data_IF_530012615439
#
_entry.id   IF_530012615439
#
_cell.length_a   1.000
_cell.length_b   1.000
_cell.length_c   1.000
_cell.angle_alpha   90.00
_cell.angle_beta   90.00
_cell.angle_gamma   90.00
#
_symmetry.space_group_name_H-M   'P 1'
#
loop_
_entity.id
_entity.type
_entity.pdbx_description
1 polymer ?
#
# COMPACT_ATOMS: atom_id res chain seq x y z
N UNK A 1 21.28 -39.28 -32.42
CA UNK A 1 20.25 -37.95 -32.85
C UNK A 1 19.96 -37.54 -31.50
N UNK A 2 20.19 -37.28 -30.78
CA UNK A 2 19.02 -36.36 -29.43
C UNK A 2 18.90 -34.71 -30.36
N UNK A 3 17.75 -34.56 -29.78
CA UNK A 3 16.83 -33.10 -29.68
C UNK A 3 16.30 -33.04 -28.53
N UNK A 4 17.24 -31.40 -28.60
CA UNK A 4 17.77 -30.56 -27.24
C UNK A 4 15.70 -30.51 -26.47
N UNK A 5 15.72 -30.57 -25.87
CA UNK A 5 13.83 -30.02 -24.63
C UNK A 5 14.33 -28.36 -25.34
N UNK A 6 13.44 -27.93 -25.33
CA UNK A 6 13.21 -26.39 -25.05
C UNK A 6 12.84 -26.28 -23.22
N UNK A 7 14.06 -26.05 -23.11
CA UNK A 7 13.77 -25.07 -22.06
C UNK A 7 13.45 -23.55 -21.99
N UNK A 8 12.87 -23.29 -21.00
CA UNK A 8 12.18 -22.06 -20.83
C UNK A 8 10.40 -21.51 -20.95
N UNK A 9 9.95 -21.47 -19.91
CA UNK A 9 9.29 -20.93 -18.75
C UNK A 9 8.94 -21.13 -17.45
N UNK A 10 10.15 -20.39 -16.36
CA UNK A 10 9.49 -20.89 -15.41
C UNK A 10 8.46 -19.53 -14.89
N UNK A 11 7.35 -20.23 -15.04
CA UNK A 11 6.19 -20.11 -14.69
C UNK A 11 6.31 -19.96 -13.01
N UNK A 12 6.67 -18.63 -12.83
CA UNK A 12 6.24 -18.25 -11.57
C UNK A 12 4.65 -18.69 -11.06
N UNK A 13 4.76 -19.74 -10.01
CA UNK A 13 3.45 -20.75 -9.92
C UNK A 13 2.93 -19.73 -9.11
N UNK A 14 1.54 -19.22 -10.06
CA UNK A 14 0.64 -18.89 -10.12
C UNK A 14 0.19 -18.78 -8.12
N UNK A 15 -0.09 -17.18 -7.89
CA UNK A 15 -0.22 -17.21 -6.82
C UNK A 15 -1.62 -17.44 -6.42
N UNK A 16 -1.75 -18.86 -5.69
CA UNK A 16 -2.90 -18.97 -5.57
C UNK A 16 -4.02 -17.84 -4.16
N UNK A 17 -4.64 -16.87 -4.94
CA UNK A 17 -5.31 -16.11 -4.18
C UNK A 17 -6.03 -16.70 -3.41
N UNK A 18 -5.61 -16.96 -2.32
CA UNK A 18 -6.64 -17.69 -1.35
C UNK A 18 -7.85 -16.79 -1.31
N UNK A 19 -9.28 -17.04 -1.86
CA UNK A 19 -10.45 -15.84 -1.60
C UNK A 19 -11.22 -15.97 0.13
N UNK A 20 -10.03 -16.17 1.04
CA UNK A 20 -10.74 -16.47 2.21
C UNK A 20 -9.81 -14.94 3.33
N UNK A 21 -9.14 -14.20 2.70
CA UNK A 21 -8.39 -13.23 3.49
C UNK A 21 -8.40 -12.19 3.23
N UNK A 22 -10.03 -11.30 3.76
CA UNK A 22 -10.32 -10.25 3.95
C UNK A 22 -9.12 -9.48 4.77
N UNK A 23 -7.86 -9.28 3.80
CA UNK A 23 -7.20 -8.97 4.91
C UNK A 23 -7.65 -7.32 4.81
N UNK A 24 -7.63 -6.40 5.47
CA UNK A 24 -8.51 -5.01 5.73
C UNK A 24 -6.82 -4.35 5.69
N UNK A 25 -6.69 -3.80 4.53
CA UNK A 25 -5.20 -2.75 4.75
C UNK A 25 -6.27 -1.36 4.78
N UNK A 26 -5.54 -0.88 5.60
CA UNK A 26 -5.93 0.73 5.64
C UNK A 26 -5.18 1.76 5.22
N UNK A 27 -6.18 2.55 4.00
CA UNK A 27 -5.00 3.93 3.24
C UNK A 27 -4.98 4.71 4.00
N UNK A 28 -3.84 5.02 4.18
CA UNK A 28 -3.56 6.71 4.68
C UNK A 28 -3.42 7.49 3.43
N UNK A 29 -3.95 8.58 3.64
CA UNK A 29 -3.63 9.59 2.53
C UNK A 29 -2.85 11.23 3.44
N UNK A 30 -1.78 11.18 2.93
CA UNK A 30 -0.75 12.60 3.61
C UNK A 30 -0.70 13.47 2.27
N UNK A 31 -1.53 14.18 1.78
CA UNK A 31 -1.46 14.65 0.33
C UNK A 31 -2.52 16.51 0.29
N UNK A 32 -1.62 16.92 0.15
CA UNK A 32 -1.96 18.48 -0.07
C UNK A 32 -3.06 18.34 -1.13
N UNK A 33 -3.28 17.63 -2.16
CA UNK A 33 -3.80 17.60 -3.59
C UNK A 33 -5.21 16.86 -3.30
N UNK A 34 -6.28 17.75 -3.01
CA UNK A 34 -7.36 17.16 -2.87
C UNK A 34 -7.92 16.36 -4.76
N UNK A 35 -6.93 15.54 -4.88
CA UNK A 35 -7.56 14.58 -6.23
C UNK A 35 -8.81 13.97 -5.73
N UNK A 36 -10.18 14.57 -5.84
CA UNK A 36 -11.00 13.82 -5.17
C UNK A 36 -11.70 12.95 -5.93
N UNK A 37 -11.75 12.52 -7.40
CA UNK A 37 -11.89 11.63 -7.78
C UNK A 37 -10.97 10.33 -7.81
N UNK A 38 -9.97 10.66 -7.77
CA UNK A 38 -9.02 9.27 -6.95
C UNK A 38 -9.22 8.78 -5.70
N UNK A 39 -9.39 9.94 -4.42
CA UNK A 39 -9.82 9.12 -3.90
C UNK A 39 -11.18 8.37 -3.24
N UNK A 40 -12.45 8.99 -4.64
CA UNK A 40 -13.23 8.55 -4.58
C UNK A 40 -13.29 7.03 -5.04
N UNK A 41 -12.49 6.97 -5.88
CA UNK A 41 -12.04 5.29 -6.70
C UNK A 41 -11.33 4.14 -5.43
N UNK A 42 -10.64 4.73 -4.63
CA UNK A 42 -10.01 4.34 -3.63
C UNK A 42 -11.06 3.17 -2.96
N UNK A 43 -11.91 4.67 -2.34
CA UNK A 43 -12.98 4.52 -1.11
C UNK A 43 -13.88 3.46 -1.76
N UNK A 44 -13.90 3.26 -3.02
CA UNK A 44 -14.59 1.91 -3.82
C UNK A 44 -14.13 0.43 -3.56
N UNK A 45 -12.52 0.81 -3.33
CA UNK A 45 -11.92 -0.72 -3.32
C UNK A 45 -11.45 -0.86 -2.06
N UNK A 46 -11.04 -0.02 -1.26
CA UNK A 46 -10.36 0.25 0.58
C UNK A 46 -12.15 0.48 1.41
N UNK A 47 -11.92 -0.36 2.38
CA UNK A 47 -12.44 -0.10 3.26
C UNK A 47 -12.69 0.63 4.42
N UNK A 48 -11.23 1.22 4.74
CA UNK A 48 -10.82 2.05 5.77
C UNK A 48 -9.74 3.22 4.68
N UNK A 49 -10.48 4.28 5.24
CA UNK A 49 -9.60 5.31 5.04
C UNK A 49 -9.34 6.80 5.70
N UNK A 50 -8.32 7.19 5.74
CA UNK A 50 -7.67 7.96 6.72
C UNK A 50 -6.67 9.08 6.34
N UNK A 51 -7.06 10.44 6.17
CA UNK A 51 -6.87 11.36 5.90
C UNK A 51 -6.45 12.47 6.51
N UNK A 52 -4.72 12.90 6.26
CA UNK A 52 -3.85 13.78 6.83
C UNK A 52 -3.36 14.94 6.54
N UNK A 53 -3.78 15.71 6.89
CA UNK A 53 -2.84 17.15 6.44
C UNK A 53 -1.25 17.32 6.80
N UNK A 54 -1.47 17.08 8.03
CA UNK A 54 0.22 16.81 9.02
C UNK A 54 1.07 15.65 9.25
N UNK A 55 2.42 16.14 8.88
CA UNK A 55 3.17 14.79 8.82
C UNK A 55 3.57 14.03 10.06
N UNK A 56 3.24 14.82 11.55
CA UNK A 56 3.18 14.22 12.47
C UNK A 56 1.62 13.68 13.23
N UNK A 57 0.78 14.01 12.61
CA UNK A 57 -0.38 13.21 13.14
C UNK A 57 -0.34 12.32 12.20
N UNK A 58 -0.14 12.23 10.76
CA UNK A 58 0.01 10.88 10.10
C UNK A 58 1.02 9.87 11.01
N UNK A 59 2.24 10.77 11.22
CA UNK A 59 3.40 9.54 12.12
C UNK A 59 2.59 8.90 12.97
N UNK A 60 2.20 9.92 14.10
CA UNK A 60 1.38 9.19 15.32
C UNK A 60 0.34 8.56 15.26
N UNK A 61 -0.15 8.37 14.16
CA UNK A 61 -1.36 7.05 13.43
C UNK A 61 -0.44 6.02 13.24
N UNK A 62 0.41 6.20 12.40
CA UNK A 62 1.06 4.95 12.13
C UNK A 62 1.78 4.25 13.02
N UNK A 63 2.52 4.79 14.14
CA UNK A 63 3.37 4.58 15.05
C UNK A 63 2.45 4.02 16.18
N UNK A 64 1.05 4.35 16.52
CA UNK A 64 0.15 3.54 17.09
C UNK A 64 -0.85 2.51 16.50
N UNK A 65 -1.00 2.29 15.20
CA UNK A 65 -1.30 0.96 14.76
C UNK A 65 -0.74 -0.28 14.72
N UNK A 66 -1.41 -0.83 15.02
CA UNK A 66 -0.54 -2.50 14.97
C UNK A 66 -0.03 -3.35 14.09
N UNK A 67 1.25 -3.22 14.34
CA UNK A 67 2.52 -4.39 13.62
C UNK A 67 2.15 -5.28 12.66
N UNK A 68 0.65 -5.81 12.87
CA UNK A 68 -0.01 -6.62 12.12
C UNK A 68 -1.04 -6.22 11.24
N UNK A 69 -1.34 -4.84 11.21
CA UNK A 69 -1.89 -4.42 10.27
C UNK A 69 -1.39 -3.82 8.72
N UNK A 70 -2.09 -3.63 7.68
CA UNK A 70 -0.95 -3.44 6.52
C UNK A 70 -1.60 -1.95 6.01
N UNK A 71 -0.21 -1.15 6.01
CA UNK A 71 -0.84 0.14 5.68
C UNK A 71 -0.51 0.37 4.10
N UNK A 72 -1.21 1.19 3.16
CA UNK A 72 -1.28 1.91 2.18
C UNK A 72 -0.99 3.17 2.36
N UNK A 73 0.31 4.02 2.26
CA UNK A 73 0.29 5.41 2.58
C UNK A 73 0.80 6.02 1.08
N UNK A 74 -0.23 6.76 0.50
CA UNK A 74 -0.40 7.97 -0.30
C UNK A 74 0.27 9.24 -0.30
N UNK A 75 0.88 9.58 -0.86
CA UNK A 75 1.35 10.86 -0.59
C UNK A 75 1.97 11.64 -1.57
N UNK A 76 2.35 12.43 -1.78
CA UNK A 76 3.47 13.62 -2.72
C UNK A 76 4.72 13.68 -2.20
N UNK A 77 5.55 13.89 -2.85
CA UNK A 77 7.27 14.01 -3.51
C UNK A 77 7.48 14.63 -1.96
N UNK A 78 6.90 15.81 -1.55
CA UNK A 78 7.43 16.28 -0.33
C UNK A 78 6.93 15.93 1.17
N UNK A 79 6.16 15.56 1.19
CA UNK A 79 5.45 14.64 2.27
C UNK A 79 6.34 13.50 2.61
N UNK A 80 6.21 12.43 1.28
CA UNK A 80 7.10 11.31 1.34
C UNK A 80 8.62 11.63 1.84
N UNK A 81 9.27 12.44 1.43
CA UNK A 81 10.77 12.72 1.76
C UNK A 81 10.93 12.81 3.11
N UNK A 82 9.78 13.27 3.90
CA UNK A 82 9.77 14.02 5.46
C UNK A 82 9.03 12.64 6.62
N UNK A 83 7.94 12.07 5.63
CA UNK A 83 7.79 11.14 6.83
C UNK A 83 8.39 9.60 6.76
N UNK A 84 8.65 9.37 5.48
CA UNK A 84 9.23 7.70 5.43
C UNK A 84 10.74 7.66 6.42
N UNK A 85 11.73 8.66 5.77
CA UNK A 85 12.78 8.37 7.03
C UNK A 85 12.02 8.67 8.76
N UNK A 86 10.92 8.85 8.53
CA UNK A 86 10.70 9.20 10.29
C UNK A 86 9.80 8.00 10.55
N UNK A 87 9.76 7.27 10.00
CA UNK A 87 8.69 5.90 10.29
C UNK A 87 9.27 4.86 10.03
N UNK A 88 11.06 4.75 9.32
CA UNK A 88 11.32 3.59 8.77
C UNK A 88 13.02 3.52 9.42
N UNK A 89 12.95 3.28 10.59
CA UNK A 89 14.79 3.31 10.90
C UNK A 89 15.25 1.92 10.61
#
# INVERSE_FOLDING_TARGET
MEMIPLLEIPKESIRKRNDNHLESFSLIWLNNNENVDIQKELRNTINHIETFDDVEECKNYIEKTSENDRLVLVTNGEFGQQIIPSIHQ
#
